data_IF_369365366200
#
_entry.id   IF_369365366200
#
_cell.length_a   1.000
_cell.length_b   1.000
_cell.length_c   1.000
_cell.angle_alpha   90.00
_cell.angle_beta   90.00
_cell.angle_gamma   90.00
#
_symmetry.space_group_name_H-M   'P 1'
#
loop_
_entity.id
_entity.type
_entity.pdbx_description
1 polymer ?
#
# COMPACT_ATOMS: atom_id res chain seq x y z
N UNK A 1 -9.78 -8.77 8.53
CA UNK A 1 -8.55 -9.58 9.16
C UNK A 1 -7.41 -8.51 8.73
N UNK A 2 -6.41 -8.12 9.63
CA UNK A 2 -5.64 -7.29 9.12
C UNK A 2 -4.56 -8.28 8.10
N UNK A 3 -4.41 -8.01 6.99
CA UNK A 3 -3.93 -8.51 5.50
C UNK A 3 -2.40 -8.71 6.58
N UNK A 4 -1.88 -10.00 6.89
CA UNK A 4 -0.23 -10.02 6.93
C UNK A 4 0.59 -9.55 6.33
N UNK A 5 0.49 -9.37 4.77
CA UNK A 5 0.89 -8.79 3.67
C UNK A 5 2.01 -6.82 4.36
N UNK A 6 0.67 -6.73 4.99
CA UNK A 6 0.86 -4.76 5.11
C UNK A 6 1.28 -4.62 6.61
N UNK A 7 2.34 -3.75 6.39
CA UNK A 7 3.10 -3.39 7.85
C UNK A 7 2.45 -1.44 7.91
N UNK A 8 2.30 -1.09 8.91
CA UNK A 8 1.18 -0.04 9.41
C UNK A 8 2.36 0.69 10.18
N UNK A 9 2.25 1.87 10.16
CA UNK A 9 3.26 2.58 10.51
C UNK A 9 2.63 4.30 10.90
N UNK A 10 2.71 4.04 12.43
CA UNK A 10 2.14 5.58 12.99
C UNK A 10 3.21 6.89 12.97
N UNK A 11 3.15 7.88 12.36
CA UNK A 11 4.34 8.62 12.72
C UNK A 11 3.06 10.38 12.93
N UNK A 12 3.10 10.44 13.87
CA UNK A 12 2.43 11.67 14.08
C UNK A 12 1.07 11.78 14.07
N UNK A 13 0.75 12.88 12.86
CA UNK A 13 -0.64 12.72 12.56
C UNK A 13 -1.16 11.67 11.30
N UNK A 14 -0.02 11.27 10.88
CA UNK A 14 0.17 10.24 9.53
C UNK A 14 0.47 8.79 9.76
N UNK A 15 -0.33 8.23 9.23
CA UNK A 15 -0.58 6.34 9.11
C UNK A 15 0.48 6.22 7.86
N UNK A 16 1.63 6.09 7.67
CA UNK A 16 2.45 4.98 6.21
C UNK A 16 1.80 3.48 6.28
N UNK A 17 1.31 3.19 5.31
CA UNK A 17 0.81 1.66 5.19
C UNK A 17 1.75 1.27 4.13
N UNK A 18 2.48 -0.02 3.60
CA UNK A 18 3.62 -0.15 3.17
C UNK A 18 3.04 -2.09 3.20
N UNK A 19 3.79 -3.02 2.33
CA UNK A 19 4.61 -4.04 1.88
C UNK A 19 4.97 -4.91 2.82
N UNK A 20 4.70 -5.66 3.40
CA UNK A 20 5.94 -6.72 4.05
C UNK A 20 6.92 -7.21 3.36
N UNK A 21 7.99 -7.77 3.86
CA UNK A 21 9.10 -8.12 3.14
C UNK A 21 8.35 -9.81 2.30
N UNK A 22 8.05 -10.69 3.05
CA UNK A 22 6.79 -11.66 2.99
C UNK A 22 6.05 -11.64 1.71
N UNK A 23 5.37 -10.37 1.91
CA UNK A 23 4.62 -9.92 0.66
C UNK A 23 5.44 -9.64 -0.52
N UNK A 24 6.40 -8.74 -0.80
CA UNK A 24 7.18 -8.77 -1.45
C UNK A 24 8.16 -10.08 -2.37
N UNK A 25 8.37 -10.78 -1.39
CA UNK A 25 9.05 -11.92 -1.64
C UNK A 25 8.15 -13.12 -2.18
N UNK A 26 6.37 -12.92 -2.19
CA UNK A 26 5.75 -13.85 -2.84
C UNK A 26 4.83 -13.04 -4.25
N UNK A 27 5.32 -11.79 -4.08
CA UNK A 27 4.90 -11.11 -5.84
C UNK A 27 5.66 -10.94 -6.67
N UNK A 28 7.19 -11.25 -6.19
CA UNK A 28 8.33 -10.74 -7.02
C UNK A 28 8.59 -9.52 -7.56
N UNK A 29 8.54 -9.15 -8.91
CA UNK A 29 8.93 -7.64 -9.40
C UNK A 29 7.43 -7.44 -9.54
N UNK A 30 7.43 -6.12 -8.91
CA UNK A 30 5.95 -5.08 -9.34
C UNK A 30 6.08 -4.71 -11.02
N UNK A 31 5.19 -5.07 -11.57
CA UNK A 31 4.88 -4.02 -12.57
C UNK A 31 3.93 -3.10 -13.27
N UNK A 32 2.90 -2.99 -12.43
CA UNK A 32 2.06 -2.52 -12.48
C UNK A 32 1.36 -1.97 -10.84
N UNK A 33 0.96 -0.49 -10.51
CA UNK A 33 0.61 -0.56 -9.18
C UNK A 33 -0.71 0.76 -9.09
N UNK A 34 -2.14 0.06 -8.78
CA UNK A 34 -3.01 1.28 -8.96
C UNK A 34 -2.97 1.77 -7.18
N UNK A 35 -3.24 3.04 -6.80
CA UNK A 35 -3.45 3.91 -5.94
C UNK A 35 -4.60 4.63 -6.14
N UNK A 36 -5.28 5.31 -5.06
CA UNK A 36 -6.19 5.96 -4.46
C UNK A 36 -5.55 7.37 -4.76
N UNK A 37 -6.74 8.45 -5.10
CA UNK A 37 -6.43 9.78 -5.31
C UNK A 37 -6.02 10.41 -4.26
N UNK A 38 -4.84 11.07 -4.15
CA UNK A 38 -4.56 12.04 -2.82
C UNK A 38 -5.05 12.78 -2.25
N UNK A 39 -5.97 13.14 -1.43
CA UNK A 39 -6.95 13.94 -1.00
C UNK A 39 -8.13 13.03 -1.14
N UNK A 40 -8.52 11.72 -1.28
CA UNK A 40 -9.90 11.01 -1.00
C UNK A 40 -9.60 10.52 -0.20
N UNK A 41 -10.80 10.22 0.54
CA UNK A 41 -11.35 9.43 1.95
C UNK A 41 -11.13 8.47 1.63
N UNK A 42 -10.91 7.51 2.10
CA UNK A 42 -10.82 5.97 2.27
C UNK A 42 -11.34 5.32 4.11
N UNK A 43 -11.69 4.34 3.70
CA UNK A 43 -12.62 3.55 4.94
C UNK A 43 -11.76 2.26 4.89
N UNK A 44 -11.25 1.64 6.54
CA UNK A 44 -10.91 0.59 6.42
C UNK A 44 -11.74 -0.02 6.08
N UNK A 45 -11.02 -1.51 5.10
CA UNK A 45 -11.87 -2.65 4.30
C UNK A 45 -12.21 -1.69 2.95
N UNK A 46 -12.11 -0.80 2.34
CA UNK A 46 -11.77 -0.22 1.08
C UNK A 46 -10.50 -0.75 0.23
N UNK A 47 -11.21 -1.40 -1.19
CA UNK A 47 -9.98 -1.83 -1.99
C UNK A 47 -9.48 -0.63 -2.65
N UNK A 48 -8.50 0.12 -2.53
CA UNK A 48 -7.75 0.66 -2.89
C UNK A 48 -6.49 0.87 -3.52
N UNK A 49 -5.68 -0.32 -3.23
CA UNK A 49 -4.41 -0.74 -3.65
C UNK A 49 -4.70 -1.84 -4.62
N UNK A 50 -4.13 -2.05 -5.55
CA UNK A 50 -3.97 -3.18 -6.93
C UNK A 50 -2.54 -3.58 -7.67
N UNK A 51 -1.84 -4.34 -7.20
CA UNK A 51 -0.27 -4.62 -7.61
C UNK A 51 -0.78 -6.02 -8.39
N UNK A 52 0.23 -5.67 -9.40
CA UNK A 52 0.05 -6.46 -10.63
C UNK A 52 1.91 -6.96 -10.50
N UNK A 53 2.07 -7.94 -10.20
CA UNK A 53 3.52 -8.25 -10.06
C UNK A 53 3.43 -9.92 -11.21
N UNK A 54 4.82 -10.18 -11.22
CA UNK A 54 5.13 -11.19 -11.96
C UNK A 54 4.45 -12.49 -11.72
N UNK A 55 4.08 -12.51 -10.17
CA UNK A 55 4.06 -14.04 -10.24
C UNK A 55 2.76 -14.11 -9.68
N UNK A 56 2.01 -12.72 -9.43
CA UNK A 56 0.48 -13.02 -8.84
C UNK A 56 0.49 -11.87 -8.75
N UNK A 57 -0.99 -11.31 -9.61
CA UNK A 57 -1.95 -10.12 -9.28
C UNK A 57 -2.86 -9.88 -8.16
N UNK A 58 -2.88 -9.01 -6.66
CA UNK A 58 -3.49 -8.94 -5.53
C UNK A 58 -3.87 -7.53 -5.09
N UNK A 59 -5.26 -7.61 -4.56
CA UNK A 59 -5.90 -6.44 -4.35
C UNK A 59 -5.76 -6.51 -2.73
N UNK A 60 -5.05 -5.22 -2.41
CA UNK A 60 -5.42 -5.04 -1.24
C UNK A 60 -6.50 -3.69 -0.05
N UNK A 61 -7.35 -4.11 0.93
CA UNK A 61 -7.79 -3.35 1.20
C UNK A 61 -6.95 -2.62 2.21
N UNK A 62 -7.47 -1.19 2.79
CA UNK A 62 -7.20 -0.59 3.47
C UNK A 62 -7.33 -0.81 4.49
N UNK A 63 -6.41 -0.87 5.65
CA UNK A 63 -6.40 -1.12 6.86
C UNK A 63 -6.74 -0.41 8.06
N UNK A 64 -6.91 0.87 7.23
CA UNK A 64 -7.12 2.06 8.11
C UNK A 64 -8.24 3.13 7.77
N UNK A 65 -8.81 3.97 8.13
CA UNK A 65 -10.01 4.62 7.59
C UNK A 65 -9.16 6.22 7.60
N UNK A 66 -9.25 7.13 6.57
CA UNK A 66 -8.82 8.23 6.82
C UNK A 66 -8.76 8.91 5.48
N UNK A 67 -7.74 10.09 5.54
CA UNK A 67 -7.84 10.83 3.92
C UNK A 67 -6.29 10.65 3.49
N UNK A 68 -6.27 10.17 2.35
CA UNK A 68 -4.94 9.91 1.54
C UNK A 68 -4.32 11.41 1.57
N UNK A 69 -3.20 11.13 1.94
CA UNK A 69 -2.37 12.49 1.85
C UNK A 69 -0.76 12.32 1.09
N UNK A 70 -0.62 11.21 0.65
CA UNK A 70 0.81 10.95 -0.03
C UNK A 70 0.45 9.33 -0.55
N UNK A 71 1.10 9.08 -1.55
CA UNK A 71 1.26 8.13 -2.53
C UNK A 71 2.26 7.56 -2.96
N UNK A 72 2.97 6.21 -3.49
CA UNK A 72 4.16 6.34 -4.01
C UNK A 72 4.17 5.77 -4.95
N UNK A 73 3.55 6.70 -6.02
CA UNK A 73 3.39 6.26 -7.40
C UNK A 73 4.39 6.71 -8.40
N UNK A 74 5.43 7.11 -7.84
CA UNK A 74 6.41 7.99 -8.46
C UNK A 74 7.53 6.90 -9.47
N UNK A 75 7.49 5.34 -8.92
CA UNK A 75 8.10 4.74 -9.43
C UNK A 75 8.05 3.60 -8.94
N UNK A 76 7.32 2.32 -9.80
CA UNK A 76 6.61 1.06 -9.49
C UNK A 76 8.36 0.31 -9.26
N UNK A 77 9.15 0.61 -9.16
CA UNK A 77 10.31 -0.34 -8.92
C UNK A 77 10.88 0.07 -7.56
N UNK A 78 10.24 0.92 -7.23
CA UNK A 78 10.54 1.40 -5.50
C UNK A 78 9.82 0.46 -4.73
N UNK A 79 8.44 0.02 -5.31
CA UNK A 79 8.04 -1.15 -4.59
C UNK A 79 8.42 -2.61 -4.45
N UNK A 80 9.80 -3.18 -5.09
CA UNK A 80 10.43 -3.37 -5.13
C UNK A 80 11.46 -4.16 -3.50
N UNK A 81 11.76 -3.16 -3.27
CA UNK A 81 12.52 -2.19 -2.02
C UNK A 81 12.02 -2.86 -0.53
N UNK A 82 12.98 -3.79 0.08
CA UNK A 82 11.97 -4.24 1.58
C UNK A 82 11.49 -3.05 2.08
N UNK A 83 10.35 -3.83 2.73
CA UNK A 83 9.36 -2.44 3.51
C UNK A 83 9.09 -1.63 2.78
N UNK A 84 8.91 -1.30 1.13
CA UNK A 84 7.95 -0.23 0.86
C UNK A 84 7.03 0.31 1.53
N UNK A 85 7.05 1.15 1.39
CA UNK A 85 5.71 2.20 1.32
C UNK A 85 4.85 2.06 0.42
N UNK A 86 3.42 2.45 0.52
CA UNK A 86 2.32 2.65 -0.71
C UNK A 86 1.92 3.86 -0.52
N UNK A 87 1.21 3.94 0.73
CA UNK A 87 0.34 5.24 0.80
C UNK A 87 0.42 6.16 1.82
N UNK A 88 -0.12 6.68 2.30
CA UNK A 88 -0.06 8.00 3.47
C UNK A 88 -1.48 8.01 3.86
N UNK A 89 -2.09 7.87 4.76
CA UNK A 89 -3.55 8.71 5.00
C UNK A 89 -3.56 9.18 6.51
N UNK A 90 -4.21 10.92 6.56
CA UNK A 90 -4.13 11.54 7.78
C UNK A 90 -5.14 10.58 8.12
N UNK A 91 -5.10 10.56 10.03
CA UNK A 91 -6.51 10.32 10.36
C UNK A 91 -7.66 11.48 10.55
#
# INVERSE_FOLDING_TARGET
MTDKNLWIKEEDDLIVVGLTVSAQDDLGKISFASFPKVGQKVSQGDEIIELEAEKAVVEYESPVSGKIVEINNQDVTLLDEPKAWLYKVKK
#
